data_IF_984614923070
#
_entry.id   IF_984614923070
#
_cell.length_a   1.000
_cell.length_b   1.000
_cell.length_c   1.000
_cell.angle_alpha   90.00
_cell.angle_beta   90.00
_cell.angle_gamma   90.00
#
_symmetry.space_group_name_H-M   'P 1'
#
loop_
_entity.id
_entity.type
_entity.pdbx_description
1 polymer ?
#
# COMPACT_ATOMS: atom_id res chain seq x y z
N UNK A 1 -10.87 8.97 -21.44
CA UNK A 1 -11.49 9.60 -22.85
C UNK A 1 -11.40 8.48 -23.63
N UNK A 2 -12.80 7.64 -24.09
CA UNK A 2 -12.43 6.92 -25.52
C UNK A 2 -12.35 8.07 -26.58
N UNK A 3 -11.16 8.10 -27.33
CA UNK A 3 -11.33 8.82 -28.75
C UNK A 3 -12.12 8.67 -29.20
N UNK A 4 -13.52 7.80 -29.28
CA UNK A 4 -14.34 7.12 -30.56
C UNK A 4 -14.78 8.80 -31.37
N UNK A 5 -14.35 8.69 -32.64
CA UNK A 5 -14.30 9.96 -33.31
C UNK A 5 -15.74 9.42 -34.43
N UNK A 6 -16.32 8.31 -34.56
CA UNK A 6 -17.48 7.77 -35.53
C UNK A 6 -18.41 6.98 -34.62
N UNK A 7 -19.43 7.36 -35.53
CA UNK A 7 -20.95 6.82 -34.69
C UNK A 7 -20.70 5.35 -35.16
N UNK A 8 -19.98 4.76 -36.03
CA UNK A 8 -19.93 3.42 -36.26
C UNK A 8 -19.09 2.48 -35.14
N UNK A 9 -18.34 3.07 -35.05
CA UNK A 9 -17.53 2.35 -33.98
C UNK A 9 -18.38 2.24 -32.71
N UNK A 10 -18.90 3.44 -32.28
CA UNK A 10 -19.60 3.68 -31.30
C UNK A 10 -21.24 2.36 -31.14
N UNK A 11 -21.56 2.73 -32.65
CA UNK A 11 -22.40 1.54 -32.89
C UNK A 11 -21.97 -0.25 -33.03
N UNK A 12 -20.54 -0.64 -33.48
CA UNK A 12 -19.96 -1.73 -33.16
C UNK A 12 -19.83 -2.34 -32.03
N UNK A 13 -19.16 -1.48 -30.93
CA UNK A 13 -18.91 -1.31 -29.59
C UNK A 13 -20.40 -1.56 -28.71
N UNK A 14 -21.90 -1.48 -28.91
CA UNK A 14 -22.78 -1.50 -28.62
C UNK A 14 -23.19 -2.79 -28.93
N UNK A 15 -23.14 -3.32 -30.10
CA UNK A 15 -23.36 -4.67 -30.43
C UNK A 15 -23.18 -5.90 -29.88
N UNK A 16 -21.91 -5.41 -29.25
CA UNK A 16 -21.34 -6.10 -28.37
C UNK A 16 -22.37 -6.74 -27.16
N UNK A 17 -22.84 -7.40 -26.94
CA UNK A 17 -23.88 -8.41 -25.64
C UNK A 17 -23.10 -7.84 -24.25
N UNK A 18 -21.22 -7.93 -24.56
CA UNK A 18 -20.64 -7.77 -23.00
C UNK A 18 -20.47 -6.37 -22.84
N UNK A 19 -19.95 -5.67 -23.59
CA UNK A 19 -20.01 -4.25 -23.66
C UNK A 19 -21.66 -3.81 -23.31
N UNK A 20 -22.63 -4.70 -23.39
CA UNK A 20 -23.93 -3.70 -23.39
C UNK A 20 -24.59 -4.39 -21.94
N UNK A 21 -24.12 -5.52 -21.43
CA UNK A 21 -23.65 -6.14 -19.63
C UNK A 21 -22.87 -5.10 -18.74
N UNK A 22 -21.83 -4.77 -19.51
CA UNK A 22 -20.77 -4.12 -18.72
C UNK A 22 -21.73 -2.39 -18.61
N UNK A 23 -21.94 -1.77 -19.39
CA UNK A 23 -22.41 -0.77 -19.59
C UNK A 23 -24.11 -0.68 -18.65
N UNK A 24 -24.97 -2.02 -18.67
CA UNK A 24 -25.52 -2.27 -17.95
C UNK A 24 -25.38 -2.16 -16.60
N UNK A 25 -24.41 -2.65 -15.93
CA UNK A 25 -23.53 -2.96 -14.49
C UNK A 25 -23.10 -1.36 -14.09
N UNK A 26 -22.23 -0.82 -15.07
CA UNK A 26 -22.08 0.62 -14.50
C UNK A 26 -23.62 1.58 -14.25
N UNK A 27 -23.99 1.41 -14.99
CA UNK A 27 -25.95 2.59 -14.57
C UNK A 27 -26.47 1.77 -13.15
N UNK A 28 -26.39 0.87 -13.26
CA UNK A 28 -27.16 -0.30 -11.85
C UNK A 28 -26.14 0.39 -10.66
N UNK A 29 -24.54 0.38 -10.94
CA UNK A 29 -23.72 0.62 -9.78
C UNK A 29 -23.92 2.86 -9.28
N UNK A 30 -23.79 2.86 -10.63
CA UNK A 30 -24.44 4.46 -9.99
C UNK A 30 -25.45 4.50 -9.79
N UNK A 31 -27.18 3.83 -10.08
CA UNK A 31 -28.27 4.33 -10.02
C UNK A 31 -28.63 3.87 -8.38
N UNK A 32 -27.46 2.49 -7.85
CA UNK A 32 -27.57 2.24 -6.59
C UNK A 32 -27.14 3.15 -5.67
N UNK A 33 -26.37 4.09 -5.57
CA UNK A 33 -25.60 4.59 -4.81
C UNK A 33 -25.59 6.41 -5.14
N UNK A 34 -26.01 6.69 -6.22
CA UNK A 34 -25.71 8.17 -6.70
C UNK A 34 -25.10 8.91 -6.43
N UNK A 35 -23.77 8.86 -5.96
CA UNK A 35 -22.45 9.49 -5.65
C UNK A 35 -21.25 9.92 -6.73
N UNK A 36 -20.55 10.76 -6.74
CA UNK A 36 -19.56 11.32 -7.64
C UNK A 36 -18.21 10.10 -7.35
N UNK A 37 -18.35 9.99 -6.75
CA UNK A 37 -17.33 8.43 -6.32
C UNK A 37 -17.37 7.02 -6.78
N UNK A 38 -18.57 6.57 -6.69
CA UNK A 38 -19.16 5.69 -7.37
C UNK A 38 -19.63 5.64 -8.98
N UNK A 39 -19.81 6.71 -9.26
CA UNK A 39 -19.62 7.31 -10.89
C UNK A 39 -18.15 7.01 -11.20
N UNK A 40 -17.39 7.42 -10.87
CA UNK A 40 -15.81 7.46 -11.27
C UNK A 40 -15.15 6.32 -11.43
N UNK A 41 -15.62 5.20 -10.15
CA UNK A 41 -15.14 3.33 -10.12
C UNK A 41 -15.88 3.24 -10.94
N UNK A 42 -16.97 3.09 -11.19
CA UNK A 42 -17.84 2.08 -12.51
C UNK A 42 -17.77 3.02 -13.78
N UNK A 43 -17.52 3.56 -14.31
CA UNK A 43 -16.70 4.64 -15.29
C UNK A 43 -15.60 3.99 -15.61
N UNK A 44 -14.65 4.00 -14.91
CA UNK A 44 -12.82 3.30 -14.72
C UNK A 44 -12.94 2.09 -15.31
N UNK A 45 -14.11 1.33 -14.52
CA UNK A 45 -14.01 -0.52 -14.80
C UNK A 45 -14.82 -0.64 -16.03
N UNK A 46 -15.38 0.26 -16.25
CA UNK A 46 -15.96 0.09 -17.66
C UNK A 46 -15.34 0.13 -18.71
N UNK A 47 -14.33 1.49 -18.81
CA UNK A 47 -13.36 1.91 -19.79
C UNK A 47 -12.26 0.74 -19.72
N UNK A 48 -12.29 0.04 -18.50
CA UNK A 48 -10.97 -1.34 -18.50
C UNK A 48 -11.37 -2.38 -19.29
N UNK A 49 -12.65 -2.27 -18.85
CA UNK A 49 -13.44 -3.73 -19.72
C UNK A 49 -13.29 -2.97 -21.60
N UNK A 50 -13.74 -1.99 -22.06
CA UNK A 50 -13.57 -1.90 -23.42
C UNK A 50 -12.60 -1.31 -23.72
N UNK A 51 -11.24 -1.03 -23.35
CA UNK A 51 -10.36 -0.99 -23.77
C UNK A 51 -9.41 -2.20 -23.65
N UNK A 52 -9.24 -3.49 -22.70
CA UNK A 52 -8.66 -3.79 -22.67
C UNK A 52 -8.55 -5.30 -23.58
N UNK A 53 -7.52 -6.23 -24.00
CA UNK A 53 -7.53 -7.01 -24.68
C UNK A 53 -8.64 -8.31 -24.05
N UNK A 54 -9.80 -9.08 -24.92
CA UNK A 54 -10.40 -9.96 -24.48
C UNK A 54 -9.58 -10.87 -23.55
N UNK A 55 -10.40 -11.42 -22.54
CA UNK A 55 -9.93 -12.18 -21.55
C UNK A 55 -8.50 -12.46 -21.33
N UNK A 56 -8.10 -10.82 -21.03
CA UNK A 56 -7.05 -10.44 -20.15
C UNK A 56 -7.19 -10.63 -18.77
N UNK A 57 -6.53 -10.51 -17.54
CA UNK A 57 -6.38 -10.53 -16.18
C UNK A 57 -7.38 -8.61 -16.45
N UNK A 58 -6.71 -7.80 -16.69
CA UNK A 58 -7.62 -6.59 -16.57
C UNK A 58 -9.00 -6.26 -17.57
N UNK A 59 -8.95 -7.29 -18.15
CA UNK A 59 -10.47 -7.32 -18.93
C UNK A 59 -11.56 -8.10 -17.07
N UNK A 60 -11.25 -9.34 -17.23
CA UNK A 60 -12.00 -9.86 -16.26
C UNK A 60 -12.21 -9.51 -14.88
N UNK A 61 -11.07 -8.90 -14.77
CA UNK A 61 -10.91 -7.92 -13.05
C UNK A 61 -12.05 -7.13 -13.19
N UNK A 62 -11.64 -6.53 -14.03
CA UNK A 62 -12.69 -4.99 -14.20
C UNK A 62 -13.79 -5.39 -14.96
N UNK A 63 -14.28 -6.31 -15.63
CA UNK A 63 -16.32 -7.39 -15.71
C UNK A 63 -16.56 -8.22 -14.36
N UNK A 64 -15.53 -8.27 -13.33
CA UNK A 64 -16.25 -8.38 -12.28
C UNK A 64 -16.28 -7.79 -11.53
N UNK A 65 -15.93 -6.49 -11.30
CA UNK A 65 -15.67 -5.18 -10.57
C UNK A 65 -17.59 -4.95 -11.00
N UNK A 66 -17.26 -4.99 -12.11
CA UNK A 66 -18.71 -3.94 -12.64
C UNK A 66 -20.03 -4.73 -11.98
N UNK A 67 -20.01 -5.85 -11.56
CA UNK A 67 -20.70 -6.61 -11.09
C UNK A 67 -21.29 -6.39 -9.75
N UNK A 68 -19.70 -6.21 -8.58
CA UNK A 68 -19.64 -6.09 -7.38
C UNK A 68 -20.14 -5.00 -7.14
N UNK A 69 -19.68 -3.53 -8.06
CA UNK A 69 -19.76 -2.44 -7.61
C UNK A 69 -21.20 -2.30 -6.94
N UNK A 70 -22.44 -2.55 -7.32
CA UNK A 70 -23.71 -1.68 -6.77
C UNK A 70 -23.77 -2.56 -5.59
N UNK A 71 -23.25 -3.55 -4.91
CA UNK A 71 -23.25 -3.66 -3.85
C UNK A 71 -22.02 -3.16 -2.59
N UNK A 72 -21.28 -2.78 -2.61
CA UNK A 72 -20.38 -1.88 -2.52
C UNK A 72 -20.65 -0.33 -1.56
N UNK A 73 -20.33 -0.33 -0.61
CA UNK A 73 -20.68 1.11 0.00
C UNK A 73 -19.10 1.71 0.30
N UNK A 74 -18.88 2.91 0.12
CA UNK A 74 -17.80 4.05 0.51
C UNK A 74 -16.77 3.48 1.48
N UNK A 75 -17.52 2.93 2.68
CA UNK A 75 -17.02 2.08 4.15
C UNK A 75 -16.35 0.75 3.30
N UNK A 76 -16.63 0.42 2.78
CA UNK A 76 -16.13 -0.99 2.02
C UNK A 76 -14.70 -0.76 1.00
N UNK A 77 -14.98 0.50 0.30
CA UNK A 77 -13.93 1.12 -0.56
C UNK A 77 -12.79 1.57 0.52
N UNK A 78 -12.80 2.33 1.33
CA UNK A 78 -11.73 2.32 2.23
C UNK A 78 -11.47 0.90 3.13
N UNK A 79 -12.18 -0.11 3.55
CA UNK A 79 -11.75 -0.77 4.08
C UNK A 79 -10.55 -1.62 3.17
N UNK A 80 -11.24 -1.97 1.42
CA UNK A 80 -10.16 -2.51 0.95
C UNK A 80 -8.55 -1.48 0.72
N UNK A 81 -8.95 -0.21 0.50
CA UNK A 81 -8.18 0.77 0.53
C UNK A 81 -6.92 0.72 1.54
N UNK A 82 -7.47 0.21 2.69
CA UNK A 82 -6.38 0.44 3.90
C UNK A 82 -5.52 -0.96 3.89
N UNK A 83 -6.57 -2.17 3.50
CA UNK A 83 -5.83 -3.72 2.95
C UNK A 83 -4.71 -3.26 2.12
N UNK A 84 -5.09 -2.68 1.18
CA UNK A 84 -4.25 -2.46 0.01
C UNK A 84 -2.57 -2.12 0.96
N UNK A 85 -2.91 -1.03 1.27
CA UNK A 85 -2.04 0.49 2.23
C UNK A 85 -0.86 -0.35 3.20
N UNK A 86 -1.62 -1.25 3.86
CA UNK A 86 -1.24 -1.69 5.23
C UNK A 86 -0.58 -3.34 4.47
N UNK A 87 -1.21 -3.98 3.91
CA UNK A 87 -0.53 -5.65 3.60
C UNK A 87 0.43 -5.62 2.06
N UNK A 88 -0.37 -4.83 1.24
CA UNK A 88 0.10 -5.31 0.07
C UNK A 88 0.83 -4.06 -0.94
N UNK A 89 1.21 -2.62 -0.05
CA UNK A 89 2.03 -1.99 -0.12
C UNK A 89 2.87 -1.67 0.66
N UNK A 90 3.98 -0.97 0.39
CA UNK A 90 5.17 -1.05 0.79
C UNK A 90 5.28 1.33 0.67
N UNK A 91 6.02 1.98 1.28
CA UNK A 91 6.46 3.04 1.01
C UNK A 91 8.04 3.01 1.46
N UNK A 92 8.72 2.80 0.48
CA UNK A 92 10.17 3.03 0.88
C UNK A 92 10.67 4.47 1.80
N UNK A 93 10.33 5.46 1.32
CA UNK A 93 10.49 6.48 2.58
C UNK A 93 10.00 6.18 3.35
N UNK A 94 9.19 5.61 4.35
CA UNK A 94 9.04 5.68 5.30
C UNK A 94 9.93 5.33 6.54
N UNK A 95 11.41 5.72 6.39
CA UNK A 95 12.12 5.61 7.11
C UNK A 95 12.42 6.38 8.44
N UNK A 96 11.73 7.11 8.32
CA UNK A 96 12.27 7.83 9.59
C UNK A 96 10.40 8.39 10.13
N UNK A 97 10.33 9.14 11.61
CA UNK A 97 9.19 9.43 11.94
C UNK A 97 8.32 10.35 11.28
N UNK A 98 8.83 11.79 10.52
CA UNK A 98 8.19 12.38 9.84
C UNK A 98 7.90 12.35 8.86
N UNK A 99 8.72 11.10 7.76
CA UNK A 99 7.93 10.65 7.20
C UNK A 99 7.10 9.55 7.08
N UNK A 100 7.26 8.86 8.36
CA UNK A 100 6.00 7.80 8.37
C UNK A 100 4.60 8.64 8.86
N UNK A 101 4.73 9.89 9.86
CA UNK A 101 3.51 10.44 10.07
C UNK A 101 2.91 11.16 8.88
N UNK A 102 3.91 11.68 8.03
CA UNK A 102 3.60 12.48 6.74
C UNK A 102 2.56 11.25 5.52
N UNK A 103 3.01 9.95 5.53
CA UNK A 103 2.61 8.52 5.04
C UNK A 103 1.09 8.71 5.61
N UNK A 104 0.90 8.27 7.26
CA UNK A 104 -0.11 8.10 7.78
C UNK A 104 -1.53 9.19 7.23
N UNK A 105 -0.89 10.82 7.75
CA UNK A 105 -1.83 11.80 7.22
C UNK A 105 -2.30 11.93 5.76
N UNK A 106 -1.23 11.62 5.05
CA UNK A 106 -1.91 11.33 3.57
C UNK A 106 -2.55 10.02 2.85
N UNK A 107 -2.40 8.99 3.67
CA UNK A 107 -2.83 7.91 3.01
C UNK A 107 -3.84 6.71 4.07
N UNK A 108 -3.66 6.97 5.29
CA UNK A 108 -4.21 6.08 5.82
C UNK A 108 -5.28 7.43 6.47
N UNK A 109 -5.18 8.39 7.05
CA UNK A 109 -6.14 8.67 7.98
C UNK A 109 -7.54 9.13 7.22
N UNK A 110 -7.16 9.35 5.71
CA UNK A 110 -8.23 9.47 4.80
C UNK A 110 -9.34 8.29 4.62
N UNK A 111 -9.12 7.40 5.28
CA UNK A 111 -9.70 5.58 4.99
C UNK A 111 -10.14 5.05 6.75
N UNK A 112 -10.13 6.04 7.71
CA UNK A 112 -10.14 5.45 9.06
C UNK A 112 -10.75 5.93 9.49
N UNK A 113 -11.32 7.48 9.19
CA UNK A 113 -12.52 7.82 9.82
C UNK A 113 -13.96 7.76 10.34
N UNK A 114 -14.42 6.51 9.24
CA UNK A 114 -15.96 6.36 9.60
C UNK A 114 -15.65 4.74 9.38
N UNK A 115 -15.12 3.84 9.57
CA UNK A 115 -14.94 2.48 9.34
C UNK A 115 -16.17 1.85 10.34
N UNK A 116 -16.72 0.80 9.58
CA UNK A 116 -17.44 0.41 10.32
C UNK A 116 -17.34 -0.63 11.16
N UNK A 117 -17.84 -1.09 12.49
CA UNK A 117 -17.53 -1.87 14.20
C UNK A 117 -18.01 -2.91 13.81
N UNK A 118 -19.53 -3.22 12.32
CA UNK A 118 -20.04 -4.35 12.28
C UNK A 118 -19.61 -5.58 11.71
N UNK A 119 -19.33 -6.43 12.59
CA UNK A 119 -18.99 -8.22 11.97
C UNK A 119 -19.81 -8.12 10.47
N UNK A 120 -20.87 -7.62 10.37
CA UNK A 120 -21.62 -8.26 8.68
C UNK A 120 -21.48 -7.38 7.84
N UNK A 121 -20.57 -6.12 8.04
CA UNK A 121 -20.08 -5.49 7.54
C UNK A 121 -18.63 -5.69 6.38
N UNK A 122 -18.14 -6.44 7.32
CA UNK A 122 -16.84 -7.31 6.72
C UNK A 122 -17.19 -8.54 6.28
N UNK A 123 -17.83 -9.18 6.55
CA UNK A 123 -18.58 -10.45 5.91
C UNK A 123 -19.02 -10.53 4.64
N UNK A 124 -19.63 -9.16 4.75
CA UNK A 124 -20.16 -9.08 2.54
C UNK A 124 -19.09 -9.13 2.17
N UNK A 125 -18.16 -8.14 2.28
CA UNK A 125 -16.37 -8.05 1.33
C UNK A 125 -16.12 -9.45 1.23
N UNK A 126 -16.33 -10.28 2.33
CA UNK A 126 -15.85 -11.98 1.87
C UNK A 126 -17.21 -12.66 1.14
N UNK A 127 -18.07 -12.55 1.47
CA UNK A 127 -19.54 -12.98 0.35
C UNK A 127 -19.00 -12.65 -0.77
N UNK A 128 -18.70 -11.46 -0.78
CA UNK A 128 -18.56 -10.15 -2.49
C UNK A 128 -16.89 -11.35 -2.90
N UNK A 129 -16.23 -11.72 -1.90
CA UNK A 129 -14.76 -12.18 -3.00
C UNK A 129 -13.94 -10.70 -2.99
N UNK A 130 -14.57 -9.74 -2.45
CA UNK A 130 -13.37 -8.65 -2.21
C UNK A 130 -12.51 -8.82 -1.47
N UNK A 131 -12.19 -9.66 -0.38
CA UNK A 131 -11.42 -9.86 1.08
C UNK A 131 -11.45 -11.24 1.12
N UNK A 132 -10.53 -11.66 2.06
CA UNK A 132 -10.87 -12.76 2.86
C UNK A 132 -10.61 -13.14 3.93
N UNK A 133 -11.12 -13.01 5.04
CA UNK A 133 -10.52 -13.15 5.98
C UNK A 133 -9.66 -14.31 6.90
N UNK A 134 -8.64 -13.98 7.27
CA UNK A 134 -7.26 -14.80 8.12
C UNK A 134 -7.67 -15.62 9.04
N UNK A 135 -7.50 -16.70 8.98
CA UNK A 135 -7.87 -17.47 9.92
C UNK A 135 -7.65 -16.82 11.58
N UNK A 136 -5.98 -16.18 11.57
CA UNK A 136 -5.44 -15.46 12.80
C UNK A 136 -5.34 -14.46 12.48
N UNK A 137 -6.05 -13.21 13.56
CA UNK A 137 -5.39 -11.89 13.67
C UNK A 137 -4.31 -11.42 14.19
N UNK A 138 -4.36 -10.21 12.67
CA UNK A 138 -2.95 -10.12 12.79
C UNK A 138 -3.00 -8.62 13.18
N UNK A 139 -2.23 -7.78 14.49
CA UNK A 139 -2.09 -6.76 14.44
C UNK A 139 -1.47 -5.68 13.84
N UNK A 140 -1.41 -4.35 14.20
CA UNK A 140 -0.95 -3.45 12.99
C UNK A 140 0.22 -3.30 13.48
N UNK A 141 0.70 -3.49 14.73
CA UNK A 141 1.93 -3.44 15.23
C UNK A 141 3.10 -4.71 14.29
N UNK A 142 2.57 -5.74 14.26
CA UNK A 142 2.93 -6.97 12.90
C UNK A 142 2.77 -6.56 11.58
N UNK A 143 1.65 -6.07 11.32
CA UNK A 143 1.71 -5.51 9.78
C UNK A 143 2.70 -4.27 9.45
N UNK A 144 3.09 -3.73 10.87
CA UNK A 144 4.06 -2.36 10.91
C UNK A 144 5.41 -3.35 10.63
N UNK A 145 5.55 -4.10 11.83
CA UNK A 145 7.12 -4.69 11.68
C UNK A 145 7.56 -5.97 10.57
N UNK A 146 6.65 -6.32 9.95
CA UNK A 146 6.67 -7.00 8.83
C UNK A 146 7.17 -6.21 8.02
N UNK A 147 6.31 -5.03 7.64
CA UNK A 147 6.10 -4.01 6.15
C UNK A 147 7.56 -2.79 6.28
N UNK A 148 7.84 -2.69 7.58
CA UNK A 148 9.17 -2.04 8.21
C UNK A 148 10.50 -2.79 9.25
N UNK A 149 10.43 -3.46 8.53
CA UNK A 149 11.70 -4.18 9.78
C UNK A 149 12.65 -3.37 10.49
N UNK A 150 13.35 -2.84 9.76
CA UNK A 150 14.81 -1.99 10.03
C UNK A 150 14.07 -0.51 10.86
N UNK A 151 12.75 -0.16 10.52
CA UNK A 151 12.03 0.87 11.45
C UNK A 151 11.24 0.24 12.44
N UNK A 152 11.24 -0.70 12.92
CA UNK A 152 10.37 -0.89 14.07
C UNK A 152 11.09 -2.23 15.19
N UNK A 153 12.10 -2.95 14.37
CA UNK A 153 12.16 -4.81 15.00
C UNK A 153 13.96 -4.04 15.46
N UNK A 154 14.32 -3.47 14.90
CA UNK A 154 15.96 -2.82 15.78
C UNK A 154 16.10 -0.94 16.64
N UNK A 155 16.75 -1.39 17.32
CA UNK A 155 17.18 0.46 18.11
C UNK A 155 17.89 1.20 17.26
N UNK A 156 18.96 0.29 16.47
CA UNK A 156 19.83 1.20 15.51
C UNK A 156 21.03 0.86 16.46
N UNK A 157 21.69 2.25 16.26
CA UNK A 157 23.38 2.19 16.70
C UNK A 157 23.95 3.87 16.51
N UNK A 158 25.03 3.85 17.44
CA UNK A 158 25.67 4.89 17.67
C UNK A 158 26.35 5.12 16.46
N UNK A 159 26.69 6.97 16.62
CA UNK A 159 27.30 7.39 16.16
C UNK A 159 29.10 6.67 15.46
N UNK A 160 30.02 6.38 16.99
CA UNK A 160 30.76 5.80 17.07
C UNK A 160 30.82 4.23 16.31
N UNK A 161 29.82 3.47 16.43
CA UNK A 161 29.41 2.18 15.59
C UNK A 161 29.78 2.45 14.54
N UNK A 162 28.46 3.41 14.17
CA UNK A 162 28.46 4.01 12.54
C UNK A 162 29.55 3.99 12.11
N UNK A 163 30.67 4.93 12.88
CA UNK A 163 31.93 5.25 12.00
C UNK A 163 33.39 3.83 12.05
N UNK A 164 32.85 3.05 12.65
CA UNK A 164 33.63 1.83 12.94
C UNK A 164 33.38 1.07 11.93
N UNK A 165 32.00 0.70 11.49
CA UNK A 165 31.29 -0.13 10.52
C UNK A 165 31.91 0.59 9.10
N UNK A 166 31.95 1.79 9.06
CA UNK A 166 32.86 2.39 7.52
C UNK A 166 34.25 2.92 7.70
N UNK A 167 35.04 1.88 8.55
CA UNK A 167 36.29 2.40 8.07
C UNK A 167 36.55 3.86 8.60
N UNK A 168 35.92 4.50 9.12
CA UNK A 168 36.43 6.06 9.65
C UNK A 168 36.00 6.28 8.36
N UNK A 169 35.01 6.17 7.58
CA UNK A 169 34.53 7.50 6.24
C UNK A 169 33.55 7.81 6.77
N UNK A 170 32.07 7.32 7.86
CA UNK A 170 31.15 7.54 7.47
C UNK A 170 29.97 7.06 6.99
N UNK A 171 28.83 7.73 7.11
CA UNK A 171 27.93 7.87 5.69
C UNK A 171 27.28 9.22 5.74
N UNK A 172 26.93 9.65 4.66
CA UNK A 172 26.43 10.74 4.22
C UNK A 172 25.21 11.12 5.40
N UNK A 173 25.33 12.10 5.81
CA UNK A 173 23.89 12.74 6.94
C UNK A 173 22.86 12.54 6.79
N UNK A 174 22.56 13.02 5.30
CA UNK A 174 20.94 12.40 4.73
C UNK A 174 20.82 11.09 4.45
N UNK A 175 21.17 10.27 4.78
CA UNK A 175 21.06 9.04 4.76
C UNK A 175 21.05 8.27 5.98
N UNK A 176 21.28 9.23 7.32
CA UNK A 176 21.45 8.73 8.99
C UNK A 176 20.04 8.80 9.24
N UNK A 177 19.28 8.90 9.76
CA UNK A 177 18.47 9.18 10.50
C UNK A 177 18.13 8.61 12.11
N UNK A 178 17.17 9.53 12.84
CA UNK A 178 17.03 8.88 14.07
C UNK A 178 15.72 7.60 14.17
N UNK A 179 16.41 6.89 15.08
CA UNK A 179 15.49 5.90 15.51
C UNK A 179 13.66 6.56 16.18
N UNK A 180 12.90 5.40 15.81
CA UNK A 180 11.36 5.58 16.44
C UNK A 180 11.64 5.85 17.83
N UNK A 181 12.32 4.36 18.32
CA UNK A 181 11.62 3.22 18.90
C UNK A 181 13.46 3.23 20.13
N UNK A 182 14.07 4.23 20.11
CA UNK A 182 15.66 4.37 20.92
C UNK A 182 15.99 6.25 20.80
N UNK A 183 17.09 6.26 21.48
CA UNK A 183 17.82 7.50 21.34
C UNK A 183 19.06 7.50 20.31
N UNK A 184 18.79 6.27 19.25
CA UNK A 184 19.85 5.87 18.71
C UNK A 184 20.11 6.17 16.98
N UNK A 185 20.56 6.13 16.33
CA UNK A 185 20.51 6.11 14.85
C UNK A 185 20.47 5.04 13.98
N UNK A 186 19.87 4.95 12.87
CA UNK A 186 19.28 4.33 11.58
C UNK A 186 19.94 4.87 10.56
N UNK A 187 20.06 4.19 9.52
CA UNK A 187 20.33 4.25 8.05
C UNK A 187 19.04 4.57 7.68
N UNK A 188 18.77 5.71 6.39
CA UNK A 188 17.37 5.98 5.47
C UNK A 188 16.98 4.62 4.71
N UNK A 189 16.55 3.45 5.17
CA UNK A 189 16.40 2.05 5.10
C UNK A 189 15.63 1.29 5.45
N UNK A 190 14.06 0.90 4.86
CA UNK A 190 13.28 0.51 5.68
C UNK A 190 12.68 -1.14 6.00
N UNK A 191 13.52 -1.71 4.85
CA UNK A 191 13.84 -3.40 4.62
C UNK A 191 15.02 -3.53 3.89
N UNK A 192 16.06 -4.83 4.22
CA UNK A 192 16.85 -5.53 3.54
C UNK A 192 17.02 -5.28 2.19
N UNK A 193 15.70 -5.66 1.29
CA UNK A 193 15.88 -5.93 0.21
C UNK A 193 15.87 -4.83 -0.43
N UNK A 194 15.70 -3.32 0.07
CA UNK A 194 15.77 -2.30 -0.38
C UNK A 194 17.63 -1.83 -0.25
N UNK A 195 18.20 -2.66 -0.14
CA UNK A 195 19.70 -2.60 0.44
C UNK A 195 20.83 -2.34 -0.75
N UNK A 196 20.40 -2.92 -2.12
CA UNK A 196 21.45 -2.99 -3.24
C UNK A 196 21.09 -1.27 -3.76
N UNK A 197 19.89 -0.98 -3.07
CA UNK A 197 19.25 0.68 -4.17
C UNK A 197 19.98 1.61 -2.93
N UNK A 198 19.89 1.14 -1.73
CA UNK A 198 20.42 2.05 -0.66
C UNK A 198 21.71 2.32 -1.30
N UNK A 199 22.51 1.33 -1.08
CA UNK A 199 24.48 1.34 -1.20
C UNK A 199 24.43 2.28 -2.42
N UNK A 200 23.81 2.09 -3.94
CA UNK A 200 23.95 2.68 -5.17
C UNK A 200 24.15 4.00 -4.69
N UNK A 201 23.02 4.31 -4.17
CA UNK A 201 22.55 5.86 -3.95
C UNK A 201 23.65 6.83 -3.19
N UNK A 202 23.94 5.93 -1.88
CA UNK A 202 25.07 6.34 -0.93
C UNK A 202 26.55 6.15 -1.22
N UNK A 203 26.84 5.52 -2.61
CA UNK A 203 28.02 5.53 -3.69
C UNK A 203 28.95 4.69 -2.38
N UNK A 204 28.26 3.30 -1.49
CA UNK A 204 28.88 2.41 -0.36
C UNK A 204 29.22 1.64 -1.55
N UNK A 205 30.21 1.39 -2.37
CA UNK A 205 30.97 0.66 -3.10
C UNK A 205 31.56 -1.06 -2.67
N UNK A 206 32.09 -1.07 -1.44
CA UNK A 206 32.82 -2.14 -0.83
C UNK A 206 31.91 -2.95 0.02
N UNK A 207 32.04 -4.01 -0.26
CA UNK A 207 31.02 -5.19 0.02
C UNK A 207 31.21 -5.93 1.43
N UNK A 208 32.22 -5.50 1.96
CA UNK A 208 32.41 -5.67 3.38
C UNK A 208 31.50 -4.67 4.41
N UNK A 209 31.96 -3.40 3.60
CA UNK A 209 31.40 -2.10 4.08
C UNK A 209 29.64 -2.60 4.53
N UNK A 210 29.23 -2.73 2.82
CA UNK A 210 27.60 -2.53 2.98
C UNK A 210 27.56 -4.15 4.11
N UNK A 211 27.85 -4.88 3.99
CA UNK A 211 27.79 -6.30 4.82
C UNK A 211 27.87 -5.54 6.33
N UNK A 212 28.80 -5.01 6.84
CA UNK A 212 28.68 -4.25 7.99
C UNK A 212 27.87 -4.04 8.24
N UNK A 213 27.38 -2.74 7.48
CA UNK A 213 26.24 -1.97 7.74
C UNK A 213 25.02 -2.35 8.06
N UNK A 214 24.75 -3.56 7.04
CA UNK A 214 23.36 -4.50 7.39
C UNK A 214 23.92 -4.81 8.59
N UNK A 215 24.62 -5.18 9.40
CA UNK A 215 24.94 -6.37 10.44
C UNK A 215 24.83 -5.38 11.41
N UNK A 216 25.25 -4.13 11.70
CA UNK A 216 25.17 -2.92 12.72
C UNK A 216 23.48 -2.59 12.61
N UNK A 217 22.54 -2.69 11.21
CA UNK A 217 21.18 -2.62 11.49
C UNK A 217 20.92 -3.32 12.22
N UNK A 218 20.78 -4.62 12.36
CA UNK A 218 20.59 -5.69 12.95
C UNK A 218 20.92 -6.10 14.06
N UNK A 219 21.82 -5.44 14.60
CA UNK A 219 22.84 -5.61 15.84
C UNK A 219 21.83 -5.67 17.51
N UNK A 220 20.92 -4.87 17.47
CA UNK A 220 19.98 -4.51 18.49
C UNK A 220 18.35 -4.52 17.98
N UNK A 221 18.32 -6.05 18.55
CA UNK A 221 16.58 -6.43 18.11
C UNK A 221 15.72 -5.50 19.43
N UNK A 222 14.46 -5.74 18.56
CA UNK A 222 13.40 -4.98 19.37
C UNK A 222 12.09 -5.47 19.53
N UNK A 223 11.61 -5.79 20.32
CA UNK A 223 9.86 -6.04 20.01
C UNK A 223 9.06 -4.88 19.86
N UNK A 224 8.39 -4.52 18.49
CA UNK A 224 7.69 -3.56 18.96
C UNK A 224 5.99 -3.60 19.18
N UNK A 225 5.55 -2.84 20.35
CA UNK A 225 4.54 -3.54 21.12
C UNK A 225 3.52 -2.57 20.05
N UNK A 226 2.49 -2.83 20.38
CA UNK A 226 1.05 -2.10 20.53
C UNK A 226 0.83 -0.79 20.60
N UNK A 227 1.35 -0.58 22.05
CA UNK A 227 1.58 0.77 22.51
C UNK A 227 2.61 1.76 21.74
N UNK A 228 3.56 1.12 21.12
CA UNK A 228 4.75 2.16 20.27
C UNK A 228 3.59 2.61 19.38
N UNK A 229 3.12 1.73 18.48
CA UNK A 229 2.16 1.77 17.59
C UNK A 229 1.03 3.06 17.27
N UNK A 230 0.41 3.55 18.47
CA UNK A 230 -0.24 4.25 18.57
C UNK A 230 0.50 5.94 18.79
N UNK A 231 1.08 5.85 19.58
CA UNK A 231 2.60 6.63 19.89
C UNK A 231 3.33 7.11 18.29
N UNK A 232 3.28 6.90 17.49
CA UNK A 232 3.97 7.17 16.17
C UNK A 232 2.63 7.33 14.98
N UNK A 233 1.28 6.65 15.35
CA UNK A 233 0.33 7.48 14.38
C UNK A 233 -0.46 8.40 15.46
#
# INVERSE_FOLDING_TARGET
ALNITKLAEVNALLDNIVIQEALMSMQKAYAATNTEWMKSAALGAFLDVVQSPKSSTPYLVAFDALRVLPHLTLGHFQVMALTLLLQYSRNSNNYGLIHFQHYVEKYIEPFISDLPQNNSFYRQLDYLRCTQEEREPITLAQVLSNSYPFVFNYRGFSKEELFRATDGHGVDPRYVVRSLNSNLYKLALVDESLAPRFFRQTRISDSMVQRDLIALMKSKPTAFRGQEARDIM
#
